data_IF_301882272873
#
_entry.id   IF_301882272873
#
_cell.length_a   1.000
_cell.length_b   1.000
_cell.length_c   1.000
_cell.angle_alpha   90.00
_cell.angle_beta   90.00
_cell.angle_gamma   90.00
#
_symmetry.space_group_name_H-M   'P 1'
#
loop_
_entity.id
_entity.type
_entity.pdbx_description
1 polymer ?
#
# COMPACT_ATOMS: atom_id res chain seq x y z
N UNK A 1 39.36 36.13 -38.60
CA UNK A 1 38.26 35.02 -37.91
C UNK A 1 37.01 36.13 -37.20
N UNK A 2 35.87 35.90 -38.18
CA UNK A 2 34.54 36.59 -37.91
C UNK A 2 34.55 35.56 -36.24
N UNK A 3 34.20 36.44 -35.22
CA UNK A 3 34.00 35.74 -33.73
C UNK A 3 32.13 35.65 -34.36
N UNK A 4 31.99 34.08 -33.94
CA UNK A 4 30.93 32.67 -34.63
C UNK A 4 30.12 33.65 -33.04
N UNK A 5 28.76 34.40 -33.30
CA UNK A 5 27.67 34.17 -32.20
C UNK A 5 26.63 33.12 -31.85
N UNK A 6 26.39 33.23 -30.42
CA UNK A 6 25.93 32.21 -29.68
C UNK A 6 24.96 31.54 -30.56
N UNK A 7 24.39 32.01 -31.14
CA UNK A 7 23.39 31.29 -32.33
C UNK A 7 23.58 30.33 -33.46
N UNK A 8 24.93 31.06 -33.63
CA UNK A 8 25.58 30.27 -34.81
C UNK A 8 26.43 28.92 -34.34
N UNK A 9 26.48 29.33 -33.21
CA UNK A 9 27.84 28.34 -32.27
C UNK A 9 26.52 26.90 -31.94
N UNK A 10 25.46 27.50 -31.76
CA UNK A 10 24.15 26.43 -31.03
C UNK A 10 23.99 25.69 -31.91
N UNK A 11 23.43 26.00 -33.15
CA UNK A 11 23.56 25.67 -34.56
C UNK A 11 24.54 24.67 -35.12
N UNK A 12 25.49 24.94 -35.04
CA UNK A 12 26.76 24.22 -35.56
C UNK A 12 26.93 22.82 -34.66
N UNK A 13 26.97 23.25 -33.35
CA UNK A 13 26.50 21.90 -32.22
C UNK A 13 25.32 20.72 -32.18
N UNK A 14 24.42 21.46 -33.28
CA UNK A 14 23.31 20.76 -33.20
C UNK A 14 23.15 20.27 -34.31
N UNK A 15 23.59 20.52 -35.77
CA UNK A 15 23.85 20.35 -36.84
C UNK A 15 24.48 19.67 -37.10
N UNK A 16 25.82 19.39 -36.13
CA UNK A 16 27.08 18.60 -36.13
C UNK A 16 27.41 17.54 -34.83
N UNK A 17 27.24 16.59 -35.49
CA UNK A 17 27.88 14.88 -34.43
C UNK A 17 28.87 15.42 -33.91
N UNK A 18 30.07 15.39 -34.91
CA UNK A 18 31.39 15.56 -34.26
C UNK A 18 31.61 16.58 -33.37
N UNK A 19 30.76 17.94 -33.62
CA UNK A 19 30.81 18.77 -32.78
C UNK A 19 30.29 19.18 -31.35
N UNK A 20 28.97 18.36 -31.94
CA UNK A 20 28.64 17.92 -30.10
C UNK A 20 29.22 16.88 -29.35
N UNK A 21 29.80 15.79 -29.94
CA UNK A 21 31.07 15.20 -28.81
C UNK A 21 31.78 15.66 -28.31
N UNK A 22 32.33 16.50 -29.10
CA UNK A 22 33.68 17.20 -28.48
C UNK A 22 33.12 18.49 -27.49
N UNK A 23 32.26 18.88 -27.59
CA UNK A 23 31.82 19.79 -26.58
C UNK A 23 31.34 19.55 -25.48
N UNK A 24 30.23 18.36 -25.76
CA UNK A 24 29.80 17.06 -24.58
C UNK A 24 31.15 16.55 -23.92
N UNK A 25 32.01 15.82 -24.35
CA UNK A 25 33.44 15.42 -24.26
C UNK A 25 34.44 16.25 -23.45
N UNK A 26 34.32 17.69 -23.83
CA UNK A 26 34.78 18.88 -22.82
C UNK A 26 34.09 18.88 -21.57
N UNK A 27 32.74 19.39 -21.50
CA UNK A 27 31.89 19.44 -20.67
C UNK A 27 31.83 18.20 -19.48
N UNK A 28 32.17 16.75 -19.90
CA UNK A 28 32.40 16.01 -19.25
C UNK A 28 33.99 16.40 -17.93
N UNK A 29 35.00 16.67 -18.94
CA UNK A 29 36.09 16.91 -18.32
C UNK A 29 36.19 18.16 -17.27
N UNK A 30 35.37 18.88 -17.18
CA UNK A 30 35.25 19.83 -16.30
C UNK A 30 34.33 19.48 -15.10
N UNK A 31 35.07 19.44 -14.14
CA UNK A 31 34.74 19.62 -12.26
C UNK A 31 33.12 20.39 -12.63
N UNK A 32 32.02 19.96 -11.96
CA UNK A 32 30.84 20.50 -12.71
C UNK A 32 30.12 21.69 -11.43
N UNK A 33 30.83 23.00 -11.71
CA UNK A 33 30.50 23.97 -11.25
C UNK A 33 28.70 24.09 -11.45
N UNK A 34 28.18 23.92 -10.49
CA UNK A 34 26.48 23.92 -10.05
C UNK A 34 25.92 25.74 -10.96
N UNK A 35 25.31 25.20 -12.24
CA UNK A 35 25.02 26.58 -12.79
C UNK A 35 24.11 27.32 -11.75
N UNK A 36 24.42 28.65 -12.20
CA UNK A 36 23.86 29.34 -11.07
C UNK A 36 22.91 30.17 -11.50
N UNK A 37 21.71 29.43 -11.26
CA UNK A 37 20.45 29.92 -11.66
C UNK A 37 19.78 31.54 -11.96
N UNK A 38 20.31 31.57 -10.78
CA UNK A 38 20.23 33.23 -9.99
C UNK A 38 20.65 34.39 -10.82
N UNK A 39 21.95 34.04 -11.27
CA UNK A 39 22.55 34.92 -12.23
C UNK A 39 22.12 34.82 -14.04
N UNK A 40 21.78 33.53 -14.08
CA UNK A 40 21.56 33.08 -15.21
C UNK A 40 21.93 33.23 -16.69
N UNK A 41 23.47 33.79 -16.75
CA UNK A 41 24.61 34.04 -17.52
C UNK A 41 24.51 34.00 -18.56
N UNK A 42 23.54 32.87 -19.20
CA UNK A 42 23.42 32.51 -20.13
C UNK A 42 21.77 32.59 -20.80
N UNK A 43 21.31 33.09 -20.09
CA UNK A 43 19.25 32.89 -20.42
C UNK A 43 18.66 32.31 -20.97
N UNK A 44 19.46 30.69 -20.20
CA UNK A 44 18.81 29.46 -20.40
C UNK A 44 17.88 29.33 -19.93
N UNK A 45 17.11 29.55 -18.82
CA UNK A 45 16.37 29.05 -17.65
C UNK A 45 15.22 30.05 -18.11
N UNK A 46 15.55 31.31 -18.73
CA UNK A 46 14.25 32.45 -18.89
C UNK A 46 13.67 32.50 -20.41
N UNK A 47 14.74 31.54 -21.26
CA UNK A 47 14.53 31.45 -22.48
C UNK A 47 13.36 29.59 -22.81
N UNK A 48 13.33 29.49 -21.55
CA UNK A 48 12.54 28.05 -21.78
C UNK A 48 11.29 28.32 -21.56
N UNK A 49 10.41 28.07 -22.51
CA UNK A 49 9.08 27.95 -22.12
C UNK A 49 8.62 27.10 -21.81
N UNK A 50 8.46 26.88 -20.23
CA UNK A 50 8.71 25.46 -19.72
C UNK A 50 6.95 24.76 -20.41
N UNK A 51 6.43 25.57 -20.55
CA UNK A 51 4.70 25.23 -21.34
C UNK A 51 5.35 24.83 -22.29
N UNK A 52 5.87 25.04 -23.46
CA UNK A 52 6.06 24.33 -24.67
C UNK A 52 7.05 23.51 -24.54
N UNK A 53 7.81 23.65 -23.53
CA UNK A 53 8.78 22.15 -23.16
C UNK A 53 8.01 21.28 -22.98
N UNK A 54 7.36 21.03 -21.75
CA UNK A 54 6.48 20.08 -21.44
C UNK A 54 5.33 19.29 -22.69
N UNK A 55 4.70 20.10 -22.76
CA UNK A 55 3.84 19.74 -23.82
C UNK A 55 4.39 19.34 -25.17
N UNK A 56 5.59 19.84 -25.66
CA UNK A 56 6.74 19.08 -26.85
C UNK A 56 7.75 17.68 -26.14
N UNK A 57 7.57 17.53 -25.13
CA UNK A 57 8.58 16.44 -24.09
C UNK A 57 7.44 15.82 -23.16
N UNK A 58 6.54 15.34 -23.11
CA UNK A 58 5.41 14.97 -22.16
C UNK A 58 6.76 14.05 -21.93
N UNK A 59 6.80 14.34 -20.13
CA UNK A 59 7.64 13.16 -19.01
C UNK A 59 7.36 12.18 -19.64
N UNK A 60 6.98 10.92 -20.53
CA UNK A 60 6.81 9.41 -20.70
C UNK A 60 7.97 9.31 -19.47
N UNK A 61 7.06 9.54 -18.37
CA UNK A 61 8.45 8.49 -17.12
C UNK A 61 7.67 7.52 -17.35
N UNK A 62 8.45 6.46 -17.96
CA UNK A 62 7.94 4.90 -17.95
C UNK A 62 7.76 4.57 -16.39
N UNK A 63 6.46 4.51 -16.16
CA UNK A 63 6.41 3.50 -15.33
C UNK A 63 7.05 2.50 -15.11
N UNK A 64 8.61 2.83 -14.57
CA UNK A 64 9.38 1.23 -14.53
C UNK A 64 9.11 0.78 -13.10
N UNK A 65 7.53 0.88 -12.78
CA UNK A 65 6.77 -0.42 -11.58
C UNK A 65 6.91 -1.53 -13.08
N UNK A 66 8.02 -2.22 -13.25
CA UNK A 66 7.96 -3.87 -13.18
C UNK A 66 7.16 -4.77 -12.80
N UNK A 67 6.48 -4.08 -11.77
CA UNK A 67 5.21 -4.99 -11.53
C UNK A 67 4.08 -3.92 -10.91
N UNK A 68 3.01 -3.18 -11.70
CA UNK A 68 1.95 -2.15 -11.26
C UNK A 68 0.91 -3.39 -11.15
N UNK A 69 0.81 -3.38 -9.14
CA UNK A 69 -0.66 -4.01 -9.53
C UNK A 69 -1.55 -2.88 -10.11
N UNK A 70 -2.90 -3.79 -9.98
CA UNK A 70 -4.41 -2.43 -10.03
C UNK A 70 -4.69 -3.47 -8.98
N UNK A 71 -5.68 -2.27 -8.12
CA UNK A 71 -6.39 -2.54 -7.33
C UNK A 71 -6.90 -3.82 -6.65
N UNK A 72 -7.57 -4.67 -7.44
CA UNK A 72 -8.28 -5.99 -7.26
C UNK A 72 -7.22 -6.50 -7.26
N UNK A 73 -5.74 -6.83 -7.73
CA UNK A 73 -4.76 -7.65 -7.51
C UNK A 73 -3.98 -7.51 -6.07
N UNK A 74 -3.67 -5.90 -5.83
CA UNK A 74 -3.83 -5.51 -4.73
C UNK A 74 -4.58 -6.29 -3.44
N UNK A 75 -5.87 -6.18 -3.49
CA UNK A 75 -7.24 -6.73 -3.00
C UNK A 75 -6.74 -8.24 -2.83
N UNK A 76 -6.32 -8.89 -4.17
CA UNK A 76 -6.42 -10.17 -4.12
C UNK A 76 -5.34 -11.18 -2.81
N UNK A 77 -3.99 -9.93 -3.16
CA UNK A 77 -3.02 -10.20 -2.54
C UNK A 77 -3.18 -10.34 -1.19
N UNK A 78 -3.87 -8.99 -0.38
CA UNK A 78 -4.16 -8.61 0.44
C UNK A 78 -5.13 -10.15 1.00
N UNK A 79 -5.35 -10.38 0.73
CA UNK A 79 -7.29 -11.59 0.79
C UNK A 79 -6.26 -12.76 1.01
N UNK A 80 -5.09 -13.07 0.40
CA UNK A 80 -4.49 -14.22 0.80
C UNK A 80 -3.71 -14.24 1.63
N UNK A 81 -2.87 -13.05 2.14
CA UNK A 81 -2.37 -13.00 3.42
C UNK A 81 -3.02 -13.37 4.42
N UNK A 82 -4.59 -12.50 4.44
CA UNK A 82 -5.25 -12.84 5.41
C UNK A 82 -6.14 -14.08 5.41
N UNK A 83 -5.95 -14.94 4.22
CA UNK A 83 -6.48 -16.41 4.49
C UNK A 83 -5.28 -17.35 5.20
N UNK A 84 -4.19 -17.22 4.41
CA UNK A 84 -2.68 -17.40 5.42
C UNK A 84 -3.02 -17.05 6.81
N UNK A 85 -3.21 -16.22 7.19
CA UNK A 85 -2.92 -15.86 8.48
C UNK A 85 -4.36 -17.04 8.72
N UNK A 86 -5.41 -17.01 8.31
CA UNK A 86 -6.74 -17.57 8.84
C UNK A 86 -6.17 -19.43 9.12
N UNK A 87 -5.43 -19.76 7.84
CA UNK A 87 -4.68 -21.23 7.71
C UNK A 87 -4.41 -21.33 9.40
N UNK A 88 -2.90 -20.49 8.90
CA UNK A 88 -2.62 -20.36 10.64
C UNK A 88 -2.52 -20.60 11.84
N UNK A 89 -3.90 -20.08 12.34
CA UNK A 89 -5.04 -19.65 13.17
C UNK A 89 -5.78 -20.86 13.86
N UNK A 90 -6.83 -21.21 12.40
CA UNK A 90 -7.27 -22.42 12.88
C UNK A 90 -6.85 -23.37 12.67
N UNK A 91 -5.72 -24.03 11.71
CA UNK A 91 -5.38 -25.49 11.46
C UNK A 91 -4.09 -25.59 11.74
N UNK A 92 -3.32 -24.62 11.94
CA UNK A 92 -1.75 -25.06 12.54
C UNK A 92 -1.71 -24.35 14.18
N UNK A 93 -2.62 -24.22 14.60
CA UNK A 93 -3.26 -24.15 15.99
C UNK A 93 -2.37 -22.89 16.61
N UNK A 94 -1.84 -21.66 16.14
CA UNK A 94 -1.40 -20.46 16.15
C UNK A 94 -2.28 -19.73 17.55
N UNK A 95 -3.44 -20.04 17.40
CA UNK A 95 -4.18 -19.34 18.66
C UNK A 95 -3.57 -19.78 19.57
N UNK A 96 -2.58 -21.00 19.90
CA UNK A 96 -2.36 -21.44 21.12
C UNK A 96 -1.43 -20.11 21.76
N UNK A 97 -0.63 -19.51 20.62
CA UNK A 97 0.64 -18.46 21.59
C UNK A 97 -0.44 -17.11 21.29
N UNK A 98 -1.67 -16.69 20.93
CA UNK A 98 -2.57 -15.81 20.88
C UNK A 98 -3.86 -15.90 22.10
N UNK A 99 -3.98 -16.62 22.67
CA UNK A 99 -4.45 -17.03 24.32
C UNK A 99 -3.40 -16.90 25.25
N UNK A 100 -3.87 -16.25 26.41
CA UNK A 100 -3.23 -16.31 27.72
C UNK A 100 -3.40 -17.97 28.18
N UNK A 101 -2.56 -18.18 29.46
CA UNK A 101 -2.37 -19.47 29.76
C UNK A 101 -4.18 -19.44 30.71
N UNK A 102 -5.03 -18.31 30.90
CA UNK A 102 -6.36 -18.92 31.55
C UNK A 102 -7.14 -18.99 30.41
N UNK A 103 -6.94 -19.31 29.28
CA UNK A 103 -7.57 -19.43 28.07
C UNK A 103 -8.29 -18.19 27.11
N UNK A 104 -8.64 -17.23 27.98
CA UNK A 104 -8.49 -16.13 27.44
C UNK A 104 -8.01 -15.56 26.38
N UNK A 105 -8.35 -14.93 24.89
CA UNK A 105 -7.43 -14.12 24.31
C UNK A 105 -7.05 -13.13 24.68
N UNK A 106 -5.34 -12.71 23.68
CA UNK A 106 -4.94 -11.71 24.26
C UNK A 106 -5.49 -10.24 23.72
N UNK A 107 -5.09 -9.19 24.06
CA UNK A 107 -5.60 -7.94 23.51
C UNK A 107 -5.50 -8.08 21.43
N UNK A 108 -6.52 -7.50 20.90
CA UNK A 108 -6.82 -7.26 19.85
C UNK A 108 -5.33 -6.53 19.18
N UNK A 109 -4.73 -6.07 19.32
CA UNK A 109 -3.02 -5.53 18.84
C UNK A 109 -2.03 -6.35 19.03
N UNK A 110 -2.72 -7.33 19.94
CA UNK A 110 -1.68 -8.85 19.77
C UNK A 110 -1.58 -9.28 18.47
N UNK A 111 -2.86 -9.84 18.41
CA UNK A 111 -3.63 -10.33 16.60
C UNK A 111 -2.75 -9.85 15.22
N UNK A 112 -3.29 -8.47 15.55
CA UNK A 112 -2.22 -7.42 14.68
C UNK A 112 -1.11 -7.51 14.20
N UNK A 113 -0.67 -7.71 15.58
CA UNK A 113 0.88 -7.60 14.96
C UNK A 113 1.77 -8.84 14.68
N UNK A 114 0.69 -10.57 14.89
CA UNK A 114 0.98 -11.42 13.92
C UNK A 114 0.55 -11.19 13.01
N UNK A 115 -0.71 -10.70 12.38
CA UNK A 115 -0.99 -10.56 10.55
C UNK A 115 -0.31 -9.87 9.78
N UNK A 116 0.48 -8.46 10.64
CA UNK A 116 1.63 -7.81 10.25
C UNK A 116 2.68 -8.46 10.08
N UNK A 117 3.44 -9.00 11.30
CA UNK A 117 4.34 -10.10 10.96
C UNK A 117 4.35 -11.00 9.74
N UNK A 118 3.17 -11.84 9.66
CA UNK A 118 2.73 -12.40 8.07
C UNK A 118 3.01 -11.51 7.31
N UNK A 119 2.28 -10.88 7.18
CA UNK A 119 1.97 -9.64 5.95
C UNK A 119 2.89 -9.32 5.32
N UNK A 120 4.54 -8.74 6.19
CA UNK A 120 5.78 -8.18 5.65
C UNK A 120 6.18 -9.72 5.77
N UNK A 121 6.66 -10.58 5.85
CA UNK A 121 7.31 -11.69 5.64
C UNK A 121 6.86 -12.26 4.50
N UNK A 122 5.48 -12.58 3.57
CA UNK A 122 4.88 -12.50 2.86
C UNK A 122 4.91 -12.04 1.37
N UNK A 123 5.20 -10.46 1.77
CA UNK A 123 5.72 -9.81 1.03
C UNK A 123 6.99 -9.58 0.67
N UNK A 124 7.35 -9.84 1.36
CA UNK A 124 9.47 -9.92 1.44
C UNK A 124 9.66 -10.68 1.06
N UNK A 125 9.17 -12.24 1.05
CA UNK A 125 9.24 -13.38 0.56
C UNK A 125 9.20 -13.40 -0.46
N UNK A 126 8.12 -12.94 -1.12
CA UNK A 126 7.16 -13.22 -2.91
C UNK A 126 7.77 -12.11 -3.52
N UNK A 127 8.57 -10.95 -3.34
CA UNK A 127 9.40 -9.51 -3.94
C UNK A 127 8.13 -8.77 -4.26
N UNK A 128 6.86 -8.53 -3.41
CA UNK A 128 5.99 -8.20 -4.10
C UNK A 128 6.05 -6.49 -3.57
N UNK A 129 5.55 -5.69 -4.66
CA UNK A 129 5.82 -4.54 -4.31
C UNK A 129 4.72 -3.71 -3.57
N UNK A 130 3.86 -4.41 -2.78
CA UNK A 130 3.00 -3.68 -2.08
C UNK A 130 3.48 -3.35 -0.71
N UNK A 131 3.48 -2.12 -0.15
CA UNK A 131 3.27 -1.27 1.37
C UNK A 131 2.10 -2.02 2.14
N UNK A 132 2.71 -2.45 3.04
CA UNK A 132 1.77 -2.32 4.72
C UNK A 132 2.26 -1.97 5.88
N UNK A 133 1.11 -0.73 5.98
CA UNK A 133 0.79 0.04 7.26
C UNK A 133 0.30 -0.25 7.86
N UNK A 134 0.37 -0.23 9.14
CA UNK A 134 -0.30 -0.42 10.52
C UNK A 134 -0.23 0.97 11.34
N UNK A 135 -1.66 1.04 11.76
CA UNK A 135 -1.83 2.19 13.29
C UNK A 135 -1.63 3.64 12.41
N UNK A 136 -2.15 3.60 11.14
CA UNK A 136 -2.10 4.83 10.31
C UNK A 136 -3.19 5.76 11.01
N UNK A 137 -3.30 7.04 11.11
CA UNK A 137 -3.81 7.96 11.53
C UNK A 137 -4.61 8.43 10.43
N UNK A 138 -5.76 8.05 9.74
CA UNK A 138 -6.32 8.69 8.07
C UNK A 138 -6.99 9.95 8.95
N UNK A 139 -6.92 10.65 9.88
CA UNK A 139 -7.31 11.86 10.11
C UNK A 139 -9.23 11.83 10.40
N UNK A 140 -9.54 10.10 10.12
CA UNK A 140 -10.53 9.50 10.41
C UNK A 140 -10.63 8.67 11.90
N UNK A 141 -10.12 8.37 12.27
CA UNK A 141 -9.08 7.44 13.72
C UNK A 141 -8.45 6.68 12.95
N UNK A 142 -7.46 5.77 13.75
CA UNK A 142 -7.00 5.04 13.20
C UNK A 142 -6.96 3.71 12.54
N UNK A 143 -6.37 3.49 11.37
CA UNK A 143 -6.92 2.09 10.80
C UNK A 143 -6.05 0.86 10.88
N UNK A 144 -6.74 -0.12 10.93
CA UNK A 144 -5.75 -1.82 12.01
C UNK A 144 -4.55 -1.52 10.85
N UNK A 145 -5.06 -2.06 9.22
CA UNK A 145 -4.11 -2.10 7.95
C UNK A 145 -4.65 -1.90 6.94
N UNK A 146 -3.53 -0.87 6.30
CA UNK A 146 -3.30 -0.10 4.64
C UNK A 146 -2.50 -0.90 3.94
N UNK A 147 -2.67 -2.01 3.19
CA UNK A 147 -1.77 -2.33 1.69
C UNK A 147 -2.26 -1.81 0.88
N UNK A 148 -1.01 -0.81 0.28
CA UNK A 148 -0.86 -0.32 -0.86
C UNK A 148 0.42 -0.38 -1.59
N UNK A 149 0.22 -0.03 -3.32
CA UNK A 149 0.82 0.24 -3.95
C UNK A 149 0.90 1.79 -4.71
N UNK A 150 1.76 2.64 -3.91
CA UNK A 150 1.54 3.83 -4.42
C UNK A 150 0.44 4.39 -3.96
N UNK A 151 -0.37 5.75 -4.54
CA UNK A 151 -1.37 6.41 -4.13
C UNK A 151 -3.15 5.95 -4.45
N UNK A 152 -2.63 5.30 -5.89
CA UNK A 152 -3.85 4.78 -6.23
C UNK A 152 -4.63 2.95 -6.07
N UNK A 153 -3.64 2.60 -5.22
CA UNK A 153 -4.15 1.14 -4.99
C UNK A 153 -4.15 0.98 -3.98
N UNK A 154 -5.10 0.81 -3.03
CA UNK A 154 -5.48 0.81 -1.58
C UNK A 154 -6.52 -0.06 -1.57
N UNK A 155 -6.09 -1.31 -0.20
CA UNK A 155 -6.74 -2.44 0.46
C UNK A 155 -7.07 -1.81 2.18
N UNK A 156 -8.03 -1.48 2.52
CA UNK A 156 -8.52 -1.11 4.17
C UNK A 156 -8.40 -2.59 4.45
N UNK A 157 -7.78 -3.09 5.63
CA UNK A 157 -7.90 -4.33 6.43
C UNK A 157 -8.06 -4.10 7.86
N UNK A 158 -9.59 -4.10 8.64
CA UNK A 158 -9.82 -4.08 9.65
C UNK A 158 -10.28 -5.50 10.46
N UNK A 159 -9.56 -5.29 11.64
CA UNK A 159 -9.52 -6.85 13.07
C UNK A 159 -10.02 -6.62 13.75
N UNK A 160 -11.52 -7.20 14.02
CA UNK A 160 -11.82 -6.98 15.81
C UNK A 160 -11.94 -8.46 15.84
N UNK A 161 -12.14 -8.24 17.32
CA UNK A 161 -12.33 -9.53 18.48
C UNK A 161 -13.83 -10.30 18.41
N UNK A 162 -14.35 -10.88 18.42
CA UNK A 162 -15.91 -11.51 18.35
C UNK A 162 -16.43 -10.91 19.68
N UNK A 163 -15.73 -10.68 20.97
CA UNK A 163 -16.16 -10.23 22.06
C UNK A 163 -16.11 -8.70 22.10
N UNK A 164 -14.98 -8.08 20.87
CA UNK A 164 -15.51 -6.70 21.14
C UNK A 164 -16.68 -5.56 20.96
N UNK A 165 -17.30 -4.90 22.00
CA UNK A 165 -18.19 -3.84 22.11
C UNK A 165 -18.62 -3.17 20.77
N UNK A 166 -17.92 -3.13 19.87
CA UNK A 166 -17.78 -1.98 18.83
C UNK A 166 -17.62 -2.65 17.63
N UNK A 167 -17.99 -3.95 17.83
CA UNK A 167 -17.95 -4.92 16.50
C UNK A 167 -18.69 -4.85 15.42
N UNK A 168 -19.76 -4.33 15.68
CA UNK A 168 -20.86 -4.14 14.75
C UNK A 168 -20.43 -2.59 14.22
N UNK A 169 -20.13 -1.66 14.91
CA UNK A 169 -19.72 -0.27 14.73
C UNK A 169 -18.60 -0.63 14.00
N UNK A 170 -18.05 -1.44 13.97
CA UNK A 170 -16.53 -1.19 13.40
C UNK A 170 -16.88 -1.14 11.59
N UNK A 171 -17.51 -2.61 11.58
CA UNK A 171 -17.70 -2.70 10.11
C UNK A 171 -18.78 -1.64 9.82
N UNK A 172 -19.89 -0.98 9.90
CA UNK A 172 -20.98 -0.55 9.22
C UNK A 172 -20.72 0.92 9.63
N UNK A 173 -19.71 1.85 10.38
CA UNK A 173 -19.45 2.95 10.15
C UNK A 173 -17.89 2.82 10.20
N UNK A 174 -17.14 2.80 11.09
CA UNK A 174 -15.70 3.11 11.14
C UNK A 174 -15.12 2.05 9.73
N UNK A 175 -14.95 1.54 9.54
CA UNK A 175 -14.68 0.86 8.01
C UNK A 175 -14.69 1.15 6.76
N UNK A 176 -15.90 1.75 6.26
CA UNK A 176 -16.72 2.68 5.78
C UNK A 176 -15.82 4.09 5.70
N UNK A 177 -15.92 4.47 6.49
CA UNK A 177 -15.45 6.26 7.42
C UNK A 177 -13.50 5.85 6.21
N UNK A 178 -12.85 4.62 7.11
CA UNK A 178 -11.62 4.77 6.67
C UNK A 178 -11.53 4.91 4.90
N UNK A 179 -12.47 3.33 4.49
CA UNK A 179 -12.41 3.64 3.07
C UNK A 179 -12.20 4.96 2.34
N UNK A 180 -13.21 5.70 2.82
CA UNK A 180 -13.90 6.74 2.74
C UNK A 180 -13.01 8.02 2.58
N UNK A 181 -11.62 8.48 3.48
CA UNK A 181 -10.77 9.08 3.90
C UNK A 181 -9.53 8.83 3.40
N UNK A 182 -9.11 6.93 3.35
CA UNK A 182 -7.71 6.88 2.43
C UNK A 182 -8.13 7.00 0.93
N UNK A 183 -9.25 7.46 0.21
CA UNK A 183 -9.81 6.84 -0.85
C UNK A 183 -9.37 5.25 -1.50
N UNK A 184 -9.87 4.49 -0.24
CA UNK A 184 -9.69 2.96 -1.00
C UNK A 184 -10.24 2.47 -1.67
N UNK A 185 -9.88 1.82 -2.48
CA UNK A 185 -10.67 0.77 -3.82
C UNK A 185 -11.68 -0.43 -2.72
N UNK A 186 -10.96 -0.68 -1.72
CA UNK A 186 -11.65 -1.84 -1.16
C UNK A 186 -11.17 -1.87 0.21
N UNK A 187 -12.01 -2.99 0.82
CA UNK A 187 -11.97 -3.08 2.31
C UNK A 187 -12.27 -4.49 2.18
N UNK A 188 -11.44 -5.23 3.55
CA UNK A 188 -12.05 -6.27 4.22
C UNK A 188 -11.90 -6.31 5.64
N UNK A 189 -12.92 -6.94 5.99
CA UNK A 189 -13.26 -7.07 7.91
C UNK A 189 -13.10 -8.49 8.04
N UNK A 190 -11.88 -8.45 9.44
CA UNK A 190 -11.74 -9.05 9.88
C UNK A 190 -12.31 -9.60 11.03
N UNK A 191 -13.04 -10.78 11.66
CA UNK A 191 -13.65 -11.31 12.55
C UNK A 191 -12.94 -12.29 13.55
N UNK A 192 -11.68 -12.11 14.59
CA UNK A 192 -11.58 -12.89 15.33
C UNK A 192 -12.37 -13.94 16.23
N UNK A 193 -12.79 -15.11 16.16
CA UNK A 193 -13.69 -16.05 17.27
C UNK A 193 -13.15 -16.41 18.29
N UNK A 194 -13.29 -15.68 19.13
CA UNK A 194 -12.36 -15.92 20.63
C UNK A 194 -13.71 -16.49 21.66
N UNK A 195 -13.45 -17.10 22.79
CA UNK A 195 -14.35 -18.01 23.55
C UNK A 195 -15.43 -17.24 23.95
N UNK A 196 -15.74 -15.77 24.19
CA UNK A 196 -16.40 -15.11 24.33
C UNK A 196 -16.88 -14.30 23.25
N UNK A 197 -18.08 -13.91 23.36
CA UNK A 197 -19.13 -13.60 21.69
C UNK A 197 -19.86 -12.65 22.04
N UNK A 198 -19.69 -11.60 21.81
CA UNK A 198 -21.31 -10.46 21.49
C UNK A 198 -21.75 -11.00 20.97
N UNK A 199 -22.91 -11.70 21.01
CA UNK A 199 -23.57 -12.60 20.47
C UNK A 199 -24.66 -11.98 19.14
N UNK A 200 -25.11 -10.95 19.77
CA UNK A 200 -26.04 -10.20 19.44
C UNK A 200 -25.44 -9.39 18.03
N UNK A 201 -24.15 -8.96 18.41
CA UNK A 201 -23.38 -7.98 16.98
C UNK A 201 -22.45 -9.32 16.06
N UNK A 202 -22.34 -10.27 16.18
CA UNK A 202 -21.79 -11.49 15.87
C UNK A 202 -22.58 -12.00 14.65
N UNK A 203 -24.06 -12.29 15.77
CA UNK A 203 -24.47 -13.21 14.63
C UNK A 203 -25.67 -11.90 13.52
N UNK A 204 -25.71 -10.44 14.10
CA UNK A 204 -26.14 -9.82 12.73
C UNK A 204 -25.04 -9.64 11.34
N UNK A 205 -23.64 -9.95 12.07
CA UNK A 205 -22.70 -10.10 10.83
C UNK A 205 -22.86 -11.14 10.18
N UNK A 206 -23.13 -11.88 10.69
CA UNK A 206 -23.07 -13.36 10.23
C UNK A 206 -23.79 -13.50 9.12
N UNK A 207 -25.29 -12.64 9.66
CA UNK A 207 -26.36 -12.61 8.89
C UNK A 207 -26.11 -11.74 7.28
N UNK A 208 -25.35 -10.59 7.68
CA UNK A 208 -25.19 -9.80 6.39
C UNK A 208 -23.56 -10.47 5.84
N UNK A 209 -22.77 -11.34 5.89
CA UNK A 209 -21.95 -12.12 4.95
C UNK A 209 -22.67 -13.13 4.64
N UNK A 210 -23.86 -13.65 5.41
CA UNK A 210 -24.62 -14.61 4.58
C UNK A 210 -25.51 -14.23 2.97
N UNK A 211 -26.23 -13.12 3.64
CA UNK A 211 -26.68 -12.25 2.27
C UNK A 211 -25.86 -12.32 0.94
N UNK A 212 -24.42 -11.62 1.21
CA UNK A 212 -23.63 -11.71 0.34
C UNK A 212 -24.07 -10.76 -1.21
N UNK A 213 -24.72 -9.25 -0.48
CA UNK A 213 -24.95 -8.33 -1.33
C UNK A 213 -23.68 -7.62 -2.21
N UNK A 214 -23.90 -7.77 -3.69
CA UNK A 214 -23.22 -7.20 -4.28
C UNK A 214 -22.84 -5.78 -3.92
N UNK A 215 -21.51 -5.05 -4.08
CA UNK A 215 -20.90 -4.20 -3.38
C UNK A 215 -20.59 -3.58 -1.60
N UNK A 216 -20.41 -4.67 -1.29
CA UNK A 216 -20.01 -5.00 0.58
C UNK A 216 -19.20 -5.36 0.33
N UNK A 217 -18.47 -4.90 1.84
CA UNK A 217 -17.39 -5.36 1.98
C UNK A 217 -17.50 -6.51 2.59
N UNK A 218 -16.13 -7.00 1.94
CA UNK A 218 -16.15 -9.12 2.35
C UNK A 218 -15.75 -8.93 4.06
N UNK A 219 -16.78 -9.86 4.38
CA UNK A 219 -15.65 -10.59 6.01
C UNK A 219 -15.42 -11.65 6.11
N UNK A 220 -14.20 -11.46 6.90
CA UNK A 220 -13.34 -12.60 6.85
C UNK A 220 -13.51 -13.64 8.20
N UNK A 221 -14.47 -14.45 8.93
CA UNK A 221 -14.02 -14.81 10.05
C UNK A 221 -13.24 -16.09 10.21
N UNK A 222 -12.47 -15.77 11.54
CA UNK A 222 -11.11 -17.07 12.10
C UNK A 222 -11.42 -17.12 13.16
N UNK A 223 -11.76 -18.57 12.97
CA UNK A 223 -11.98 -18.96 14.16
C UNK A 223 -10.82 -19.69 14.92
N UNK A 224 -10.45 -19.07 16.39
CA UNK A 224 -9.41 -18.82 17.03
C UNK A 224 -9.70 -19.60 18.43
N UNK A 225 -10.82 -20.19 18.78
CA UNK A 225 -10.84 -20.83 19.77
C UNK A 225 -10.52 -21.99 19.75
N UNK A 226 -10.06 -23.03 21.13
CA UNK A 226 -9.60 -24.36 21.59
C UNK A 226 -10.24 -25.48 20.66
N UNK A 227 -9.67 -25.67 19.52
CA UNK A 227 -9.78 -27.51 19.03
C UNK A 227 -9.83 -28.81 19.77
N UNK A 228 -10.98 -29.63 20.06
CA UNK A 228 -10.13 -30.72 20.27
C UNK A 228 -8.50 -31.18 19.43
N UNK A 229 -8.30 -31.91 19.85
CA UNK A 229 -6.80 -33.11 19.53
C UNK A 229 -7.71 -34.18 19.13
N UNK A 230 -6.99 -34.15 17.69
CA UNK A 230 -7.58 -35.95 17.26
C UNK A 230 -7.22 -36.95 18.23
N UNK A 231 -6.35 -36.98 18.69
CA UNK A 231 -6.23 -38.11 19.76
C UNK A 231 -7.12 -37.74 20.82
N UNK A 232 -8.24 -37.31 20.98
CA UNK A 232 -9.21 -37.07 21.85
C UNK A 232 -10.42 -36.94 21.09
N UNK A 233 -10.71 -37.15 19.79
CA UNK A 233 -11.19 -37.79 19.28
C UNK A 233 -11.83 -39.50 19.25
#
# INVERSE_FOLDING_TARGET
>A
MSKMNKKQFKDLIISNKTAYNTVLDYAKSIEPKGYDFIQDNCNEYFDLKIEELVASHPLNIPCVCQNCYTPDQVYSITKEICTQFKHLVEDNRMYKMLLKDNGKSKRESVWQLYLYSIAQTYLRAGHINISVDRESDSGAGELDFKFSQGQQCQTIVEVKLSDNPDLLHGYKTQLPQYVKAENADHALYIVIIVENINKKQFYELLNIHKKKEKGQTEILFIDARPQKSASNL
#
